data_IF_713593271583
#
_entry.id   IF_713593271583
#
_cell.length_a   1.000
_cell.length_b   1.000
_cell.length_c   1.000
_cell.angle_alpha   90.00
_cell.angle_beta   90.00
_cell.angle_gamma   90.00
#
_symmetry.space_group_name_H-M   'P 1'
#
loop_
_entity.id
_entity.type
_entity.pdbx_description
1 polymer ?
#
# COMPACT_ATOMS: atom_id res chain seq x y z
N UNK A 1 -1.45 -40.71 -47.80
CA UNK A 1 -1.19 -39.11 -47.34
C UNK A 1 -2.32 -39.42 -46.23
N UNK A 2 -1.71 -38.94 -45.24
CA UNK A 2 -1.98 -39.14 -43.60
C UNK A 2 -1.16 -38.35 -42.89
N UNK A 3 -0.01 -37.90 -43.49
CA UNK A 3 0.88 -36.64 -42.64
C UNK A 3 1.24 -35.24 -43.10
N UNK A 4 0.38 -35.29 -43.83
CA UNK A 4 0.28 -33.55 -43.79
C UNK A 4 -0.79 -32.67 -42.68
N UNK A 5 -1.96 -33.55 -42.30
CA UNK A 5 -3.08 -32.65 -41.36
C UNK A 5 -2.18 -32.61 -40.17
N UNK A 6 -1.07 -33.30 -39.34
CA UNK A 6 -0.52 -33.70 -37.91
C UNK A 6 0.18 -31.78 -38.06
N UNK A 7 0.80 -31.12 -38.65
CA UNK A 7 1.68 -30.29 -38.43
C UNK A 7 0.64 -29.00 -38.04
N UNK A 8 -0.36 -28.97 -39.44
CA UNK A 8 -1.35 -26.98 -38.87
C UNK A 8 -2.40 -27.58 -37.26
N UNK A 9 -2.24 -28.72 -36.63
CA UNK A 9 -3.32 -28.68 -35.11
C UNK A 9 -2.16 -28.03 -34.51
N UNK A 10 -0.51 -28.40 -33.96
CA UNK A 10 0.33 -28.34 -32.94
C UNK A 10 0.27 -26.61 -33.37
N UNK A 11 0.61 -25.59 -34.59
CA UNK A 11 0.23 -24.32 -34.36
C UNK A 11 -1.00 -23.12 -33.63
N UNK A 12 -2.28 -23.82 -34.43
CA UNK A 12 -3.32 -23.96 -33.91
C UNK A 12 -2.78 -23.60 -31.91
N UNK A 13 -2.80 -24.97 -31.49
CA UNK A 13 -2.73 -24.58 -30.27
C UNK A 13 -1.73 -23.75 -29.59
N UNK A 14 -0.32 -23.50 -29.98
CA UNK A 14 0.03 -22.87 -30.10
C UNK A 14 0.05 -21.26 -29.91
N UNK A 15 -0.58 -20.62 -30.79
CA UNK A 15 -1.21 -19.24 -30.89
C UNK A 15 -2.45 -18.92 -30.26
N UNK A 16 -3.21 -20.12 -29.38
CA UNK A 16 -4.17 -20.18 -28.69
C UNK A 16 -3.47 -19.41 -27.06
N UNK A 17 -2.30 -20.32 -26.73
CA UNK A 17 -1.40 -20.23 -25.53
C UNK A 17 -0.71 -18.60 -25.67
N UNK A 18 -0.60 -18.19 -26.61
CA UNK A 18 0.16 -16.35 -26.81
C UNK A 18 -1.02 -15.50 -26.54
N UNK A 19 -2.36 -16.03 -26.54
CA UNK A 19 -3.47 -14.86 -26.95
C UNK A 19 -4.18 -14.68 -25.41
N UNK A 20 -3.58 -14.84 -24.63
CA UNK A 20 -4.60 -14.01 -23.37
C UNK A 20 -3.48 -14.03 -21.93
N UNK A 21 -2.00 -13.39 -21.97
CA UNK A 21 -1.88 -12.75 -20.76
C UNK A 21 -2.30 -11.71 -20.68
N UNK A 22 -3.93 -12.35 -19.89
CA UNK A 22 -5.00 -11.33 -19.27
C UNK A 22 -3.78 -10.72 -18.39
N UNK A 23 -3.28 -9.80 -18.44
CA UNK A 23 -2.44 -8.95 -17.32
C UNK A 23 -3.81 -9.13 -16.12
N UNK A 24 -3.70 -9.70 -15.48
CA UNK A 24 -4.80 -9.36 -14.31
C UNK A 24 -4.15 -8.25 -13.62
N UNK A 25 -5.38 -7.05 -14.18
CA UNK A 25 -5.43 -6.06 -13.69
C UNK A 25 -6.02 -6.55 -12.34
N UNK A 26 -5.24 -7.29 -10.99
CA UNK A 26 -5.83 -7.36 -10.12
C UNK A 26 -4.93 -6.05 -9.27
N UNK A 27 -6.48 -5.40 -8.57
CA UNK A 27 -6.33 -4.50 -8.15
C UNK A 27 -5.10 -4.44 -7.01
N UNK A 28 -3.96 -3.85 -7.33
CA UNK A 28 -2.78 -3.86 -6.07
C UNK A 28 -3.47 -3.52 -4.73
N UNK A 29 -3.68 -4.17 -3.86
CA UNK A 29 -4.69 -3.75 -3.21
C UNK A 29 -3.69 -2.66 -2.15
N UNK A 30 -3.94 -1.72 -2.07
CA UNK A 30 -2.44 -0.63 -1.53
C UNK A 30 -3.26 -0.81 -0.19
N UNK A 31 -2.95 -1.62 0.88
CA UNK A 31 -3.16 -1.41 2.58
C UNK A 31 -2.42 -0.56 3.53
N UNK A 32 -2.95 0.99 2.83
CA UNK A 32 -2.22 1.69 3.50
C UNK A 32 -2.88 2.27 5.08
N UNK A 33 -2.06 1.98 6.45
CA UNK A 33 -3.02 2.37 7.68
C UNK A 33 -3.14 3.81 7.98
N UNK A 34 -3.83 4.45 8.04
CA UNK A 34 -4.36 5.91 8.11
C UNK A 34 -5.01 5.79 9.52
N UNK A 35 -3.65 6.82 10.21
CA UNK A 35 -4.37 7.05 11.86
C UNK A 35 -5.11 8.31 11.86
N UNK A 36 -5.55 8.55 12.78
CA UNK A 36 -7.02 10.26 12.60
C UNK A 36 -5.79 10.32 13.35
N UNK A 37 -5.43 11.71 13.35
CA UNK A 37 -5.32 12.76 13.95
C UNK A 37 -6.05 14.23 14.40
N UNK A 38 -5.92 15.11 15.09
CA UNK A 38 -6.46 16.40 15.16
C UNK A 38 -6.50 16.91 13.76
N UNK A 39 -5.46 17.18 13.24
CA UNK A 39 -4.63 17.35 11.88
C UNK A 39 -5.71 16.97 10.73
N UNK A 40 -6.28 15.84 10.83
CA UNK A 40 -6.94 15.05 9.62
C UNK A 40 -5.78 13.74 9.83
N UNK A 41 -6.20 12.48 9.07
CA UNK A 41 -6.08 11.47 8.53
C UNK A 41 -4.68 11.43 8.25
N UNK A 42 -3.97 10.45 9.03
CA UNK A 42 -2.15 10.80 8.50
C UNK A 42 -1.58 9.15 8.45
N UNK A 43 -0.34 8.97 7.57
CA UNK A 43 0.02 7.95 6.95
C UNK A 43 1.09 7.34 8.18
N UNK A 44 0.83 5.94 8.54
CA UNK A 44 2.17 5.31 9.35
C UNK A 44 3.46 5.20 8.79
N UNK A 45 3.28 5.12 7.11
CA UNK A 45 3.94 4.33 6.91
C UNK A 45 4.46 4.93 4.92
N UNK A 46 5.77 5.23 4.78
CA UNK A 46 6.51 5.81 4.05
C UNK A 46 7.40 4.29 2.72
N UNK A 47 7.15 3.31 3.29
CA UNK A 47 7.67 2.55 2.51
C UNK A 47 6.93 1.48 2.03
N UNK A 48 5.52 2.01 2.16
CA UNK A 48 4.12 1.21 1.10
C UNK A 48 4.20 2.10 -0.21
N UNK A 49 4.13 0.79 -1.20
CA UNK A 49 3.87 1.44 -2.50
C UNK A 49 2.33 1.13 -2.73
N UNK A 50 1.49 2.40 -3.46
CA UNK A 50 0.46 2.58 -3.91
C UNK A 50 0.54 2.66 -4.81
N UNK A 51 -0.61 2.25 -5.86
CA UNK A 51 -0.55 2.81 -7.43
C UNK A 51 0.64 2.38 -7.68
N UNK A 52 1.92 1.97 -7.76
CA UNK A 52 3.16 1.88 -8.21
C UNK A 52 4.10 3.12 -7.96
N UNK A 53 3.13 4.02 -7.11
CA UNK A 53 3.85 4.98 -6.34
C UNK A 53 4.31 5.07 -4.95
N UNK A 54 5.89 5.65 -4.01
CA UNK A 54 5.67 5.90 -3.19
C UNK A 54 5.13 7.09 -2.90
N UNK A 55 5.29 7.64 -1.92
CA UNK A 55 4.52 8.64 -1.25
C UNK A 55 6.16 9.77 -1.78
N UNK A 56 5.73 10.87 -1.85
CA UNK A 56 6.56 11.53 -2.16
C UNK A 56 7.38 12.33 -0.84
N UNK A 57 8.75 12.67 -1.51
CA UNK A 57 9.59 13.28 0.01
C UNK A 57 8.75 14.57 0.67
N UNK A 58 8.48 14.75 1.85
CA UNK A 58 7.59 15.80 2.48
C UNK A 58 6.25 15.37 2.46
N UNK A 59 5.85 14.37 1.78
CA UNK A 59 4.52 13.94 2.87
C UNK A 59 4.68 13.60 4.02
N UNK A 60 3.23 14.19 4.77
CA UNK A 60 3.49 14.19 6.14
C UNK A 60 3.12 12.31 6.74
N UNK A 61 3.94 12.30 7.60
CA UNK A 61 3.83 10.83 8.14
C UNK A 61 3.84 11.12 9.76
N UNK A 62 3.16 9.77 10.25
CA UNK A 62 3.36 9.56 11.74
C UNK A 62 4.21 8.36 12.07
N UNK A 63 5.39 9.08 13.36
CA UNK A 63 6.04 7.62 13.68
C UNK A 63 5.41 7.82 15.30
N UNK A 64 5.13 6.32 14.91
CA UNK A 64 4.17 6.10 16.32
C UNK A 64 4.82 5.36 17.95
N UNK A 65 4.50 6.18 19.01
CA UNK A 65 5.09 5.92 20.15
C UNK A 65 5.45 4.32 20.36
N UNK A 66 6.20 3.47 21.71
CA UNK A 66 6.54 2.71 21.97
C UNK A 66 5.01 2.16 22.35
N UNK A 67 3.96 2.41 22.99
CA UNK A 67 2.92 1.86 23.18
C UNK A 67 1.64 1.80 22.07
N UNK A 68 1.86 2.01 20.93
CA UNK A 68 1.22 1.55 19.44
C UNK A 68 2.11 1.28 18.63
N UNK A 69 1.89 0.16 17.85
CA UNK A 69 2.33 -0.55 16.85
C UNK A 69 1.34 -0.37 15.58
N UNK A 70 2.67 0.19 14.09
CA UNK A 70 1.86 0.31 12.68
C UNK A 70 0.57 -0.34 12.86
N UNK A 71 0.27 -1.35 12.80
CA UNK A 71 -0.78 -2.28 12.61
C UNK A 71 -2.50 -2.75 13.75
N UNK A 72 -1.23 -2.61 15.26
CA UNK A 72 -2.53 -2.70 15.90
C UNK A 72 -2.34 -1.91 17.32
N UNK A 73 -2.94 -0.57 16.60
CA UNK A 73 -3.51 0.66 18.16
C UNK A 73 -4.98 0.05 18.43
N UNK A 74 -4.80 0.11 20.10
CA UNK A 74 -6.31 0.31 20.27
C UNK A 74 -7.44 0.98 20.06
N UNK A 75 -8.16 0.97 20.07
CA UNK A 75 -9.38 1.76 19.55
C UNK A 75 -9.61 2.96 20.56
N UNK A 76 -10.43 3.56 19.87
CA UNK A 76 -10.39 4.82 21.36
C UNK A 76 -9.94 5.35 22.03
N UNK A 77 -8.22 5.15 21.99
CA UNK A 77 -7.40 5.40 22.78
C UNK A 77 -6.54 6.60 22.22
N UNK A 78 -6.26 7.80 22.92
CA UNK A 78 -5.41 8.85 22.67
C UNK A 78 -4.42 8.38 22.81
N UNK A 79 -3.34 8.22 21.77
CA UNK A 79 -1.78 7.91 22.14
C UNK A 79 -1.07 9.17 21.81
N UNK A 80 0.03 9.35 21.81
CA UNK A 80 0.80 10.58 21.76
C UNK A 80 1.56 9.94 20.44
N UNK A 81 1.43 10.70 19.25
CA UNK A 81 2.20 10.46 17.99
C UNK A 81 3.29 11.53 17.57
N UNK A 82 4.46 11.00 17.03
CA UNK A 82 5.83 12.33 16.53
C UNK A 82 5.39 12.54 15.40
N UNK A 83 4.94 13.60 14.75
CA UNK A 83 4.82 13.68 13.16
C UNK A 83 6.16 13.71 12.51
N UNK A 84 6.26 13.60 11.35
CA UNK A 84 7.45 13.45 10.38
C UNK A 84 7.22 13.71 9.17
N UNK A 85 7.81 13.61 8.30
CA UNK A 85 7.76 13.69 6.40
C UNK A 85 8.76 12.51 5.72
N UNK A 86 7.81 11.97 5.12
CA UNK A 86 8.48 10.95 4.80
C UNK A 86 9.70 11.25 3.55
N UNK A 87 10.97 10.22 3.94
CA UNK A 87 12.05 10.61 2.97
C UNK A 87 12.06 9.42 1.94
N UNK A 88 12.07 9.74 0.64
CA UNK A 88 11.90 8.77 -0.65
C UNK A 88 12.82 8.00 -0.71
N UNK A 89 13.87 8.30 -0.47
CA UNK A 89 15.47 7.50 -0.82
C UNK A 89 15.44 6.92 0.46
N UNK A 90 15.15 6.78 1.69
CA UNK A 90 15.54 6.20 2.58
C UNK A 90 13.91 5.57 2.92
N UNK A 91 12.92 5.77 2.68
CA UNK A 91 11.50 5.35 2.43
C UNK A 91 11.15 4.87 3.99
N UNK A 92 11.65 6.07 5.00
CA UNK A 92 10.78 5.94 6.12
C UNK A 92 10.16 7.62 6.60
N UNK A 93 9.52 7.29 7.42
CA UNK A 93 9.11 8.84 8.15
C UNK A 93 10.48 9.37 9.24
N UNK A 94 11.32 10.67 8.51
CA UNK A 94 11.63 11.17 9.41
C UNK A 94 10.98 11.89 10.25
N UNK A 95 11.43 12.11 12.10
CA UNK A 95 10.43 12.83 12.66
C UNK A 95 10.74 14.31 12.89
N UNK A 96 9.84 15.20 12.73
CA UNK A 96 10.53 16.30 13.18
C UNK A 96 9.91 17.54 14.90
N UNK A 97 10.40 16.15 15.74
CA UNK A 97 10.10 16.30 17.30
C UNK A 97 8.93 17.01 17.68
N UNK A 98 7.80 17.22 17.08
CA UNK A 98 6.46 17.62 16.80
C UNK A 98 5.46 16.70 17.55
N UNK A 99 5.08 16.76 18.51
CA UNK A 99 4.13 15.65 18.96
C UNK A 99 2.73 16.25 18.57
N UNK A 100 1.60 15.05 18.65
CA UNK A 100 0.07 15.28 17.85
C UNK A 100 -0.66 13.80 18.80
N UNK A 101 -1.59 14.35 18.91
CA UNK A 101 -2.92 13.67 19.64
C UNK A 101 -3.12 12.59 18.38
N UNK A 102 -3.13 11.40 18.31
CA UNK A 102 -3.48 10.15 17.32
C UNK A 102 -4.16 9.27 17.79
N UNK A 103 -5.02 8.60 17.00
CA UNK A 103 -5.80 7.18 17.19
C UNK A 103 -5.93 6.63 15.90
N UNK A 104 -5.91 5.40 16.29
CA UNK A 104 -5.93 3.82 15.72
C UNK A 104 -7.44 3.75 14.65
N UNK A 105 -7.05 3.39 13.23
CA UNK A 105 -8.08 3.42 12.81
C UNK A 105 -9.61 2.69 13.05
N UNK A 106 -10.72 2.97 12.90
CA UNK A 106 -11.84 1.77 13.49
C UNK A 106 -11.48 0.63 12.20
N UNK A 107 -12.62 -0.32 12.68
CA UNK A 107 -11.89 -1.75 12.35
C UNK A 107 -12.50 -1.85 10.93
N UNK A 108 -13.82 -0.43 10.63
CA UNK A 108 -14.64 -0.10 9.36
C UNK A 108 -13.86 0.64 8.29
N UNK A 109 -12.98 1.35 8.59
CA UNK A 109 -12.64 2.54 7.57
C UNK A 109 -11.32 2.62 7.51
N UNK A 110 -10.13 3.29 6.73
CA UNK A 110 -10.47 3.63 5.56
C UNK A 110 -9.49 2.27 4.62
N UNK A 111 -9.11 1.55 4.07
CA UNK A 111 -8.32 1.10 3.02
C UNK A 111 -8.84 1.73 1.77
N UNK A 112 -7.77 2.84 1.26
CA UNK A 112 -7.95 3.84 0.11
C UNK A 112 -7.45 2.30 -1.28
N UNK A 113 -8.72 1.72 -1.86
CA UNK A 113 -8.60 0.87 -3.03
C UNK A 113 -8.53 2.19 -3.55
N UNK A 114 -7.73 2.07 -4.73
CA UNK A 114 -7.28 3.17 -6.13
C UNK A 114 -8.58 2.24 -7.04
#
# INVERSE_FOLDING_TARGET
MVRLLSWAVFFAIIACSLGQVAISTGFASCIQIIWETTAGGMITDCSQLCDGKLPETGTQCLALGSGATRHYGKQDVNYTCILGQCDQEEKVCKTDDLLIDCWAPKVNQKIRNA
#
